data_IF_019412193749
#
_entry.id   IF_019412193749
#
_cell.length_a   1.000
_cell.length_b   1.000
_cell.length_c   1.000
_cell.angle_alpha   90.00
_cell.angle_beta   90.00
_cell.angle_gamma   90.00
#
_symmetry.space_group_name_H-M   'P 1'
#
loop_
_entity.id
_entity.type
_entity.pdbx_description
1 polymer ?
#
# COMPACT_ATOMS: atom_id res chain seq x y z
N UNK A 1 17.60 -0.82 26.81
CA UNK A 1 16.98 -0.77 25.58
C UNK A 1 17.73 -1.31 24.46
N UNK A 2 16.74 -2.13 23.87
CA UNK A 2 17.57 -2.80 23.20
C UNK A 2 16.62 -2.52 21.26
N UNK A 3 17.16 -2.77 20.29
CA UNK A 3 17.14 -2.30 18.76
C UNK A 3 16.89 -3.26 18.07
N UNK A 4 17.16 -3.33 16.56
CA UNK A 4 17.03 -3.88 15.75
C UNK A 4 18.81 -4.63 15.52
N UNK A 5 19.48 -3.58 15.49
CA UNK A 5 21.40 -4.14 15.34
C UNK A 5 21.60 -4.81 17.10
N UNK A 6 20.86 -4.95 17.86
CA UNK A 6 21.07 -6.24 18.37
C UNK A 6 20.91 -7.43 18.31
N UNK A 7 20.03 -7.74 17.20
CA UNK A 7 19.77 -8.89 16.51
C UNK A 7 20.87 -10.10 16.28
N UNK A 8 21.91 -9.05 15.52
CA UNK A 8 23.16 -9.69 14.77
C UNK A 8 24.07 -10.10 16.57
N UNK A 9 24.08 -9.15 17.18
CA UNK A 9 24.90 -9.47 18.58
C UNK A 9 24.41 -10.88 19.40
N UNK A 10 22.35 -10.57 19.39
CA UNK A 10 22.04 -11.97 20.05
C UNK A 10 22.85 -13.78 19.24
N UNK A 11 22.85 -13.03 18.01
CA UNK A 11 23.25 -14.50 17.19
C UNK A 11 24.59 -14.89 17.13
N UNK A 12 25.45 -13.99 17.89
CA UNK A 12 27.17 -13.87 17.35
C UNK A 12 27.70 -13.97 18.33
N UNK A 13 26.98 -12.54 19.36
CA UNK A 13 28.04 -12.66 21.04
C UNK A 13 27.03 -13.52 21.92
N UNK A 14 28.20 -14.86 22.54
CA UNK A 14 27.75 -15.69 23.62
C UNK A 14 27.76 -14.38 24.77
N UNK A 15 28.63 -13.37 25.04
CA UNK A 15 28.84 -12.77 26.29
C UNK A 15 27.65 -11.96 26.39
N UNK A 16 26.76 -11.09 25.42
CA UNK A 16 25.95 -10.05 24.69
C UNK A 16 24.69 -11.07 25.22
N UNK A 17 24.43 -12.16 24.51
CA UNK A 17 23.05 -13.10 24.23
C UNK A 17 23.18 -13.92 25.99
N UNK A 18 24.38 -14.24 27.02
CA UNK A 18 23.85 -14.44 28.39
C UNK A 18 23.62 -13.22 29.17
N UNK A 19 23.73 -11.90 28.65
CA UNK A 19 23.32 -10.77 29.61
C UNK A 19 21.52 -10.48 29.03
N UNK A 20 21.49 -10.75 28.04
CA UNK A 20 20.16 -10.36 27.38
C UNK A 20 18.91 -11.59 28.34
N UNK A 21 20.05 -12.94 28.17
CA UNK A 21 18.77 -14.18 28.77
C UNK A 21 18.87 -13.78 30.55
N UNK A 22 18.87 -12.97 30.75
CA UNK A 22 19.40 -12.50 32.52
C UNK A 22 17.89 -11.39 32.56
N UNK A 23 17.37 -11.01 31.74
CA UNK A 23 16.66 -10.13 31.82
C UNK A 23 15.10 -10.94 30.83
N UNK A 24 15.34 -12.48 30.57
CA UNK A 24 14.31 -13.05 29.95
C UNK A 24 13.04 -13.88 31.03
N UNK A 25 11.94 -13.60 31.34
CA UNK A 25 10.95 -14.00 32.29
C UNK A 25 10.49 -15.51 31.59
N UNK A 26 10.34 -15.10 30.37
CA UNK A 26 9.23 -16.89 29.43
C UNK A 26 10.21 -17.88 29.40
N UNK A 27 9.80 -19.10 30.39
CA UNK A 27 10.68 -20.37 30.65
C UNK A 27 10.64 -21.08 29.15
N UNK A 28 9.79 -20.89 28.04
CA UNK A 28 10.33 -21.60 26.87
C UNK A 28 11.09 -20.84 25.63
N UNK A 29 11.29 -19.37 25.99
CA UNK A 29 12.26 -18.52 24.75
C UNK A 29 13.87 -19.21 26.10
N UNK A 30 13.35 -19.09 27.09
CA UNK A 30 14.89 -19.32 28.03
C UNK A 30 15.28 -20.72 27.33
N UNK A 31 14.80 -21.46 27.85
CA UNK A 31 14.85 -23.39 27.60
C UNK A 31 15.29 -23.21 25.88
N UNK A 32 14.62 -22.37 25.29
CA UNK A 32 15.43 -22.51 23.68
C UNK A 32 17.11 -22.21 23.71
N UNK A 33 17.32 -20.95 24.03
CA UNK A 33 18.74 -20.51 24.25
C UNK A 33 19.75 -21.35 24.75
N UNK A 34 19.32 -21.31 26.28
CA UNK A 34 20.07 -22.04 27.23
C UNK A 34 20.32 -23.49 26.86
N UNK A 35 19.37 -24.08 26.64
CA UNK A 35 19.33 -25.55 26.20
C UNK A 35 19.67 -26.25 24.67
N UNK A 36 18.60 -25.78 23.78
CA UNK A 36 18.78 -26.38 22.42
C UNK A 36 19.68 -25.61 21.13
N UNK A 37 19.51 -24.02 21.70
CA UNK A 37 20.89 -23.22 20.64
C UNK A 37 22.10 -23.98 21.41
N UNK A 38 22.38 -23.49 22.38
CA UNK A 38 23.50 -24.18 23.88
C UNK A 38 23.88 -25.86 23.28
N UNK A 39 23.10 -26.43 22.43
CA UNK A 39 23.67 -27.73 21.80
C UNK A 39 23.65 -28.34 21.11
N UNK A 40 23.47 -26.98 19.81
CA UNK A 40 24.12 -26.96 18.62
C UNK A 40 25.89 -26.81 18.17
N UNK A 41 26.19 -27.45 17.57
CA UNK A 41 27.29 -27.65 17.27
C UNK A 41 27.87 -25.93 16.42
N UNK A 42 28.90 -25.31 16.26
CA UNK A 42 29.00 -24.05 16.05
C UNK A 42 29.04 -23.68 14.52
N UNK A 43 28.82 -24.65 13.77
CA UNK A 43 28.85 -25.10 12.04
C UNK A 43 26.97 -25.02 11.72
N UNK A 44 26.77 -26.00 12.41
CA UNK A 44 25.36 -25.53 12.19
C UNK A 44 23.94 -24.70 13.07
N UNK A 45 24.91 -24.26 14.05
CA UNK A 45 24.26 -22.65 14.27
C UNK A 45 25.26 -21.30 13.55
N UNK A 46 26.05 -21.11 12.97
CA UNK A 46 26.64 -20.60 12.00
C UNK A 46 25.39 -20.78 10.55
N UNK A 47 25.28 -22.03 10.17
CA UNK A 47 24.24 -21.93 9.27
C UNK A 47 22.94 -21.76 9.69
N UNK A 48 22.59 -21.72 10.25
CA UNK A 48 21.16 -21.82 10.86
C UNK A 48 20.39 -20.55 10.83
N UNK A 49 21.63 -19.64 11.53
CA UNK A 49 21.94 -18.13 11.80
C UNK A 49 21.48 -17.57 10.65
N UNK A 50 22.60 -18.10 9.56
CA UNK A 50 22.82 -17.63 8.66
C UNK A 50 21.98 -16.70 7.38
N UNK A 51 20.32 -17.26 7.62
CA UNK A 51 19.52 -16.91 7.12
C UNK A 51 19.22 -15.24 7.28
N UNK A 52 19.15 -15.17 8.85
CA UNK A 52 18.18 -14.60 9.71
C UNK A 52 19.53 -13.00 9.17
N UNK A 53 20.96 -13.85 9.84
CA UNK A 53 21.89 -12.66 9.29
C UNK A 53 21.68 -11.68 8.46
N UNK A 54 21.45 -12.54 7.25
CA UNK A 54 21.52 -11.97 5.82
C UNK A 54 20.07 -10.80 5.91
N UNK A 55 19.07 -11.27 6.51
CA UNK A 55 18.35 -9.81 6.25
C UNK A 55 18.14 -8.97 7.02
N UNK A 56 18.69 -9.23 7.99
CA UNK A 56 19.04 -8.64 9.39
C UNK A 56 20.13 -7.20 9.00
N UNK A 57 21.12 -8.19 8.02
CA UNK A 57 22.22 -7.29 7.65
C UNK A 57 21.87 -6.35 6.48
N UNK A 58 20.89 -6.68 5.60
CA UNK A 58 20.62 -5.47 4.82
C UNK A 58 19.48 -4.69 5.36
N UNK A 59 19.09 -4.31 6.12
CA UNK A 59 18.02 -3.55 7.45
C UNK A 59 19.25 -2.39 8.15
N UNK A 60 20.23 -3.17 8.23
CA UNK A 60 21.49 -2.20 8.80
C UNK A 60 22.65 -1.70 8.26
N UNK A 61 22.88 -2.47 6.79
CA UNK A 61 23.84 -1.94 5.99
C UNK A 61 24.00 -0.60 5.43
N UNK A 62 22.66 0.03 5.08
CA UNK A 62 22.31 1.06 4.60
C UNK A 62 21.91 2.17 5.87
N UNK A 63 22.76 3.30 5.86
CA UNK A 63 22.87 4.52 6.72
C UNK A 63 21.30 4.88 7.21
N UNK A 64 20.40 5.10 6.10
CA UNK A 64 19.23 5.67 5.70
C UNK A 64 18.27 4.77 6.74
N UNK A 65 18.23 3.49 6.19
CA UNK A 65 17.54 2.57 7.20
C UNK A 65 17.92 1.89 8.24
N UNK A 66 19.21 2.15 8.43
CA UNK A 66 19.81 1.96 9.66
C UNK A 66 19.49 3.15 11.20
N UNK A 67 19.68 4.03 10.84
CA UNK A 67 19.17 5.27 11.72
C UNK A 67 17.53 5.54 11.40
N UNK A 68 16.67 4.78 11.18
CA UNK A 68 15.10 4.30 11.50
C UNK A 68 15.30 2.95 12.14
N UNK A 69 15.39 1.95 12.05
CA UNK A 69 15.41 0.58 12.91
C UNK A 69 16.79 0.69 13.82
N UNK A 70 17.39 1.76 14.38
CA UNK A 70 18.32 1.46 15.23
C UNK A 70 17.85 2.27 16.36
N UNK A 71 16.91 3.11 16.11
CA UNK A 71 15.87 3.75 16.82
C UNK A 71 15.57 2.85 18.32
N UNK A 72 16.07 3.07 19.79
CA UNK A 72 15.32 2.00 20.45
C UNK A 72 13.63 2.39 21.23
N UNK A 73 12.92 3.11 20.30
CA UNK A 73 11.82 3.49 20.51
C UNK A 73 11.31 3.98 19.44
N UNK A 74 10.03 3.70 18.78
CA UNK A 74 9.47 4.15 17.64
C UNK A 74 8.91 5.50 18.37
N UNK A 75 9.24 6.58 17.48
CA UNK A 75 8.65 8.33 17.76
C UNK A 75 7.39 8.54 17.35
N UNK A 76 6.89 7.58 16.63
CA UNK A 76 5.05 7.58 16.63
C UNK A 76 4.52 6.40 16.53
N UNK A 77 3.05 5.93 16.51
CA UNK A 77 2.00 4.73 17.24
C UNK A 77 1.29 4.96 15.94
N UNK A 78 0.52 3.66 15.50
CA UNK A 78 0.47 3.66 13.90
C UNK A 78 -1.25 3.54 14.25
N UNK A 79 -1.25 2.51 15.54
CA UNK A 79 -2.88 2.69 16.28
C UNK A 79 -3.48 4.00 16.49
N UNK A 80 -2.61 4.35 17.36
CA UNK A 80 -2.84 6.22 17.60
C UNK A 80 -3.09 6.97 16.76
N UNK A 81 -2.63 6.94 15.33
CA UNK A 81 -2.46 7.48 14.23
C UNK A 81 -3.74 7.11 13.37
N UNK A 82 -4.47 5.78 13.59
CA UNK A 82 -5.85 5.06 13.00
C UNK A 82 -6.81 5.88 14.06
N UNK A 83 -7.08 5.53 15.24
CA UNK A 83 -7.63 6.12 16.05
C UNK A 83 -8.31 7.30 16.41
N UNK A 84 -7.08 8.57 16.37
CA UNK A 84 -7.77 9.82 16.17
C UNK A 84 -7.02 10.41 14.81
N UNK A 85 -7.63 9.46 13.54
CA UNK A 85 -7.65 10.29 12.54
C UNK A 85 -6.57 11.01 11.63
N UNK A 86 -5.61 10.85 12.28
CA UNK A 86 -3.92 11.24 11.73
C UNK A 86 -3.86 10.53 10.01
N UNK A 87 -3.19 11.76 9.42
CA UNK A 87 -2.97 11.45 7.87
C UNK A 87 -1.63 10.99 8.24
N UNK A 88 -1.04 9.51 7.71
CA UNK A 88 0.33 9.14 7.80
C UNK A 88 0.90 9.09 6.13
N UNK A 89 1.54 9.86 5.77
CA UNK A 89 2.45 9.87 4.52
C UNK A 89 3.72 9.19 4.61
N UNK A 90 4.35 8.37 3.71
CA UNK A 90 5.19 7.63 3.73
C UNK A 90 6.00 7.36 2.56
N UNK A 91 6.92 8.35 2.31
CA UNK A 91 7.93 8.20 1.12
C UNK A 91 8.82 7.69 0.56
N UNK A 92 8.53 6.11 -0.08
CA UNK A 92 9.61 4.90 -0.21
C UNK A 92 10.18 5.13 -1.87
N UNK A 93 10.40 6.60 -2.11
CA UNK A 93 10.61 6.84 -3.72
C UNK A 93 12.47 5.85 -3.66
N UNK A 94 12.21 5.40 -4.85
CA UNK A 94 13.15 4.02 -4.93
C UNK A 94 14.69 5.37 -5.35
N UNK A 95 14.45 5.81 -6.04
CA UNK A 95 15.52 6.95 -5.86
C UNK A 95 16.15 8.16 -4.91
N UNK A 96 15.41 8.10 -3.29
CA UNK A 96 15.63 8.17 -2.69
C UNK A 96 16.83 6.87 -1.61
N UNK A 97 16.17 5.92 -1.28
CA UNK A 97 16.31 5.08 -0.48
C UNK A 97 16.64 3.69 -1.12
N UNK A 98 16.81 3.58 -2.44
CA UNK A 98 17.25 2.47 -3.12
C UNK A 98 16.26 1.31 -3.05
N UNK A 99 16.17 0.16 -3.92
CA UNK A 99 15.05 -0.38 -4.49
C UNK A 99 14.44 -1.36 -3.51
N UNK A 100 15.80 -2.22 -3.43
CA UNK A 100 15.37 -3.11 -2.03
C UNK A 100 15.14 -2.83 -0.47
N UNK A 101 15.73 -1.39 -0.26
CA UNK A 101 15.71 -0.83 0.76
C UNK A 101 13.87 -0.41 0.92
N UNK A 102 13.64 0.02 -0.08
CA UNK A 102 12.22 0.82 0.16
C UNK A 102 11.07 -0.64 -0.21
N UNK A 103 11.61 -1.24 -0.62
CA UNK A 103 10.74 -2.37 -0.42
C UNK A 103 10.67 -2.92 1.07
N UNK A 104 11.45 -3.26 1.62
CA UNK A 104 12.16 -3.48 2.88
C UNK A 104 11.16 -2.97 4.24
N UNK A 105 11.59 -1.73 4.03
CA UNK A 105 10.85 -0.52 4.78
C UNK A 105 9.27 -0.65 5.00
N UNK A 106 8.77 -0.81 2.96
CA UNK A 106 7.27 -0.65 3.06
C UNK A 106 6.88 -1.88 3.52
N UNK A 107 7.39 -3.30 3.24
CA UNK A 107 6.72 -4.62 3.64
C UNK A 107 6.56 -4.66 5.49
N UNK A 108 7.52 -4.07 6.09
CA UNK A 108 7.75 -4.06 7.37
C UNK A 108 6.50 -2.63 8.22
N UNK A 109 6.34 -1.82 7.22
CA UNK A 109 5.55 -0.33 7.32
C UNK A 109 3.93 -1.40 7.82
N UNK A 110 3.68 -1.88 6.22
CA UNK A 110 2.51 -2.53 5.69
C UNK A 110 2.30 -3.66 6.83
N UNK A 111 3.21 -4.64 7.21
CA UNK A 111 3.06 -5.78 8.22
C UNK A 111 2.89 -4.91 9.95
N UNK A 112 3.36 -3.35 10.17
CA UNK A 112 3.18 -2.87 11.21
C UNK A 112 1.61 -2.35 10.98
N UNK A 113 0.97 -1.90 10.05
CA UNK A 113 -0.55 -1.42 9.88
C UNK A 113 -1.31 -2.48 9.73
N UNK A 114 -0.59 -3.74 9.53
CA UNK A 114 -2.08 -4.94 9.74
C UNK A 114 -2.06 -5.43 11.10
N UNK A 115 -0.51 -5.00 11.84
CA UNK A 115 -0.77 -5.59 13.26
C UNK A 115 -1.52 -4.12 14.06
N UNK A 116 -1.37 -3.08 13.83
CA UNK A 116 -2.00 -1.97 14.37
C UNK A 116 -3.55 -1.79 14.11
N UNK A 117 -4.28 -2.72 13.20
CA UNK A 117 -5.87 -2.69 12.56
C UNK A 117 -6.07 -3.98 13.24
N UNK A 118 -5.50 -5.44 13.15
CA UNK A 118 -6.12 -6.19 14.35
C UNK A 118 -5.94 -6.29 15.70
N UNK A 119 -5.07 -5.28 15.88
CA UNK A 119 -5.21 -4.52 17.64
C UNK A 119 -6.46 -4.24 17.75
N UNK A 120 -6.98 -3.67 16.77
CA UNK A 120 -8.70 -3.42 17.07
C UNK A 120 -9.86 -4.14 17.08
N UNK A 121 -9.24 -5.21 17.47
CA UNK A 121 -9.93 -6.59 18.07
C UNK A 121 -10.74 -5.45 19.56
N UNK A 122 -10.21 -5.20 20.51
CA UNK A 122 -10.32 -4.45 21.46
C UNK A 122 -11.58 -3.70 21.72
N UNK A 123 -11.96 -3.21 20.11
CA UNK A 123 -13.00 -2.24 20.35
C UNK A 123 -14.27 -2.79 19.85
N UNK A 124 -15.36 -3.57 20.55
CA UNK A 124 -16.26 -4.44 20.50
C UNK A 124 -17.03 -4.42 19.68
N UNK A 125 -17.71 -3.23 19.15
CA UNK A 125 -18.51 -2.88 18.39
C UNK A 125 -17.70 -2.61 17.02
N UNK A 126 -17.54 -3.04 15.66
CA UNK A 126 -17.19 -3.01 14.60
C UNK A 126 -17.36 -1.75 13.83
N UNK A 127 -18.61 -0.66 14.19
CA UNK A 127 -19.50 0.36 14.15
C UNK A 127 -18.40 1.45 14.31
N UNK A 128 -18.12 1.43 15.79
CA UNK A 128 -16.77 2.22 16.64
C UNK A 128 -15.86 2.28 16.03
N UNK A 129 -15.30 1.17 15.35
CA UNK A 129 -13.84 1.10 14.54
C UNK A 129 -13.64 2.24 13.31
N UNK A 130 -13.24 3.36 13.87
CA UNK A 130 -12.88 4.46 12.78
C UNK A 130 -12.06 4.03 12.07
N UNK A 131 -12.97 4.03 10.26
CA UNK A 131 -12.53 3.49 9.35
C UNK A 131 -10.96 4.36 8.80
N UNK A 132 -9.76 3.27 8.32
CA UNK A 132 -8.55 3.89 8.39
C UNK A 132 -8.40 3.30 6.34
N UNK A 133 -7.88 4.48 5.87
CA UNK A 133 -7.93 4.28 4.19
C UNK A 133 -6.20 4.00 4.27
N UNK A 134 -5.92 3.07 3.57
CA UNK A 134 -4.54 2.70 3.62
C UNK A 134 -4.37 3.03 1.59
N UNK A 135 -3.77 4.00 0.68
CA UNK A 135 -3.47 3.77 -0.44
C UNK A 135 -1.67 3.34 -0.52
N UNK A 136 -1.72 2.72 -1.05
CA UNK A 136 -0.30 1.44 -1.66
C UNK A 136 -0.79 2.24 -3.26
N UNK A 137 0.34 2.76 -3.80
CA UNK A 137 0.87 2.56 -5.10
C UNK A 137 2.16 2.02 -5.34
N UNK A 138 2.18 1.27 -6.47
CA UNK A 138 3.04 0.37 -6.60
C UNK A 138 3.35 -0.94 -5.95
N UNK A 139 1.97 -1.20 -5.54
CA UNK A 139 1.61 -2.15 -4.50
C UNK A 139 2.78 -3.74 -4.16
N UNK A 140 2.44 -3.77 -5.85
CA UNK A 140 3.42 -5.05 -6.17
C UNK A 140 5.43 -5.13 -5.54
N UNK A 141 5.99 -4.14 -4.72
CA UNK A 141 6.49 -3.83 -4.48
C UNK A 141 6.97 -4.42 -3.10
N UNK A 142 5.55 -4.57 -2.23
CA UNK A 142 5.69 -4.88 -1.20
C UNK A 142 4.33 -6.08 -0.72
N UNK A 143 3.84 -6.58 -2.25
CA UNK A 143 3.26 -7.44 -1.79
C UNK A 143 3.92 -8.82 -1.57
N UNK A 144 3.16 -9.04 -0.06
CA UNK A 144 3.90 -10.17 0.90
C UNK A 144 2.31 -10.86 1.70
N UNK A 145 2.91 -11.87 1.98
CA UNK A 145 1.68 -12.43 2.56
C UNK A 145 0.63 -11.78 3.42
N UNK A 146 1.11 -10.67 4.42
CA UNK A 146 1.02 -9.36 4.98
C UNK A 146 -0.88 -8.88 4.05
N UNK A 147 -0.24 -8.72 2.66
CA UNK A 147 -1.48 -7.97 1.93
C UNK A 147 -2.71 -9.38 1.95
N UNK A 148 -2.53 -10.03 1.40
CA UNK A 148 -2.93 -11.76 1.67
C UNK A 148 -4.19 -11.37 2.75
N UNK A 149 -3.62 -11.49 4.03
CA UNK A 149 -4.61 -11.62 5.30
C UNK A 149 -5.05 -9.68 5.04
N UNK A 150 -4.72 -8.74 4.99
CA UNK A 150 -5.19 -7.38 4.97
C UNK A 150 -6.48 -7.68 4.14
N UNK A 151 -6.64 -8.15 2.69
CA UNK A 151 -7.53 -7.82 1.81
C UNK A 151 -8.64 -9.07 2.41
N UNK A 152 -8.26 -9.78 2.98
CA UNK A 152 -9.52 -10.96 3.62
C UNK A 152 -10.09 -10.51 4.94
N UNK A 153 -9.19 -10.03 6.04
CA UNK A 153 -9.64 -9.84 7.50
C UNK A 153 -9.84 -8.79 7.85
N UNK A 154 -8.61 -7.58 7.14
CA UNK A 154 -8.74 -6.41 8.30
C UNK A 154 -9.67 -5.03 7.58
N UNK A 155 -10.81 -5.47 6.76
CA UNK A 155 -12.14 -4.69 6.94
C UNK A 155 -13.14 -5.07 8.38
N UNK A 156 -12.82 -6.14 8.72
CA UNK A 156 -13.58 -6.33 9.83
C UNK A 156 -13.26 -5.26 10.62
N UNK A 157 -11.63 -4.86 11.17
CA UNK A 157 -11.19 -4.04 11.87
C UNK A 157 -11.27 -2.43 11.78
N UNK A 158 -12.03 -2.30 10.57
CA UNK A 158 -12.06 -0.97 9.78
C UNK A 158 -10.56 -0.52 9.00
N UNK A 159 -9.80 -1.06 8.37
CA UNK A 159 -8.78 -1.09 7.57
C UNK A 159 -9.81 -1.14 6.48
N UNK A 160 -9.29 0.37 5.71
CA UNK A 160 -9.91 0.00 4.04
C UNK A 160 -8.32 0.05 3.46
N UNK A 161 -8.54 -1.10 2.48
CA UNK A 161 -6.98 -1.02 1.51
C UNK A 161 -7.49 -0.52 -0.18
N UNK A 162 -6.97 0.21 -1.04
CA UNK A 162 -6.92 0.45 -2.22
C UNK A 162 -5.44 0.47 -2.87
N UNK A 163 -5.45 -0.55 -3.92
CA UNK A 163 -3.67 -0.47 -4.06
C UNK A 163 -3.83 -0.59 -5.87
N UNK A 164 -2.81 0.22 -6.60
CA UNK A 164 -2.62 0.82 -7.87
C UNK A 164 -1.34 -0.38 -8.03
N UNK A 165 -1.28 -1.21 -9.31
CA UNK A 165 -0.54 -1.90 -9.67
C UNK A 165 -0.13 -1.61 -11.55
N UNK A 166 0.89 -1.46 -11.97
CA UNK A 166 0.74 -1.67 -13.56
C UNK A 166 1.00 -2.53 -13.85
N UNK A 167 0.90 -4.00 -13.59
CA UNK A 167 1.27 -5.11 -14.58
C UNK A 167 0.08 -6.02 -13.57
N UNK A 168 -0.53 -7.18 -14.16
CA UNK A 168 -0.31 -8.36 -13.55
C UNK A 168 0.43 -9.54 -13.12
N UNK A 169 1.02 -9.73 -14.01
CA UNK A 169 1.87 -10.09 -13.98
C UNK A 169 3.40 -9.89 -12.60
N UNK A 170 3.17 -8.76 -12.33
CA UNK A 170 3.81 -8.79 -11.55
C UNK A 170 3.82 -8.79 -9.75
N UNK A 171 2.36 -9.64 -9.79
CA UNK A 171 2.48 -10.08 -8.13
C UNK A 171 2.83 -11.52 -8.18
N UNK A 172 2.83 -12.08 -7.35
CA UNK A 172 2.93 -14.10 -6.77
C UNK A 172 1.14 -14.35 -7.20
N UNK A 173 0.84 -15.74 -7.45
CA UNK A 173 0.00 -16.23 -7.62
C UNK A 173 -0.94 -16.09 -6.58
N UNK A 174 -0.49 -16.32 -5.02
CA UNK A 174 -0.98 -15.86 -4.30
C UNK A 174 -1.84 -14.88 -3.86
N UNK A 175 -0.75 -14.05 -3.93
CA UNK A 175 -1.44 -12.57 -4.08
C UNK A 175 -2.27 -11.96 -5.48
N UNK A 176 -2.17 -11.95 -6.08
CA UNK A 176 -2.95 -11.92 -7.27
C UNK A 176 -4.29 -12.76 -7.20
N UNK A 177 -4.51 -14.05 -6.50
CA UNK A 177 -5.47 -14.81 -6.34
C UNK A 177 -6.27 -14.19 -4.87
N UNK A 178 -5.44 -13.95 -4.32
CA UNK A 178 -6.32 -12.65 -3.19
C UNK A 178 -6.93 -11.84 -3.13
N UNK A 179 -5.42 -10.79 -4.57
CA UNK A 179 -6.85 -9.30 -4.18
C UNK A 179 -7.83 -10.05 -5.56
N UNK A 180 -7.52 -10.53 -6.50
CA UNK A 180 -8.98 -10.50 -7.05
C UNK A 180 -10.00 -11.40 -6.44
N UNK A 181 -10.00 -12.05 -5.52
CA UNK A 181 -11.39 -13.09 -4.76
C UNK A 181 -11.80 -12.07 -3.91
N UNK A 182 -10.68 -10.84 -2.94
CA UNK A 182 -11.89 -10.08 -1.89
C UNK A 182 -11.95 -8.84 -2.53
N UNK A 183 -11.47 -8.51 -3.57
CA UNK A 183 -11.94 -6.86 -4.32
C UNK A 183 -12.74 -6.76 -4.68
N UNK A 184 -14.06 -5.91 -3.84
CA UNK A 184 -15.21 -5.66 -4.57
C UNK A 184 -15.63 -4.72 -5.73
N UNK A 185 -14.49 -3.67 -5.70
CA UNK A 185 -14.62 -2.49 -6.66
C UNK A 185 -13.03 -2.32 -7.51
N UNK A 186 -12.95 -2.60 -8.46
CA UNK A 186 -12.03 -2.74 -9.69
C UNK A 186 -12.22 -1.14 -10.52
N UNK A 187 -10.86 -0.73 -10.55
CA UNK A 187 -10.64 0.78 -11.50
C UNK A 187 -9.67 0.04 -12.80
N UNK A 188 -10.04 0.18 -13.95
CA UNK A 188 -9.26 0.09 -14.82
C UNK A 188 -9.06 1.13 -15.98
N UNK A 189 -7.41 1.56 -15.85
CA UNK A 189 -7.23 2.43 -17.02
C UNK A 189 -6.64 1.46 -18.15
N UNK A 190 -6.26 2.44 -19.17
CA UNK A 190 -5.53 1.74 -20.59
C UNK A 190 -4.69 0.99 -20.15
N UNK A 191 -4.82 0.07 -20.54
CA UNK A 191 -3.75 -1.55 -20.21
C UNK A 191 -3.17 -2.23 -21.18
N UNK A 192 -2.58 -3.16 -21.15
CA UNK A 192 -1.69 -4.14 -22.38
C UNK A 192 -2.89 -5.22 -22.10
N UNK A 193 -2.39 -5.93 -23.63
CA UNK A 193 -3.62 -6.68 -24.13
C UNK A 193 -3.66 -8.02 -23.09
N UNK A 194 -2.70 -8.40 -22.67
CA UNK A 194 -2.23 -9.58 -21.87
C UNK A 194 -3.42 -9.29 -20.28
N UNK A 195 -2.89 -7.75 -19.73
CA UNK A 195 -3.89 -7.85 -18.56
C UNK A 195 -5.21 -7.49 -19.13
N UNK A 196 -5.48 -6.80 -20.32
CA UNK A 196 -6.90 -6.61 -20.76
C UNK A 196 -7.76 -8.16 -20.80
N UNK A 197 -7.49 -9.03 -21.34
CA UNK A 197 -7.53 -10.54 -21.41
C UNK A 197 -8.26 -10.98 -20.20
N UNK A 198 -7.60 -10.96 -19.57
CA UNK A 198 -7.92 -11.01 -17.32
C UNK A 198 -8.47 -10.46 -17.18
N UNK A 199 -8.36 -8.97 -17.48
CA UNK A 199 -9.46 -8.05 -16.59
C UNK A 199 -11.04 -8.04 -17.46
N UNK A 200 -11.21 -8.18 -18.64
CA UNK A 200 -12.65 -8.03 -19.21
C UNK A 200 -13.42 -8.55 -18.58
N UNK A 201 -13.25 -9.90 -17.87
CA UNK A 201 -14.39 -10.63 -16.94
C UNK A 201 -15.13 -9.92 -15.69
N UNK A 202 -14.10 -8.97 -15.77
CA UNK A 202 -14.90 -8.22 -14.59
C UNK A 202 -15.81 -6.95 -15.25
N UNK A 203 -16.11 -6.83 -16.39
CA UNK A 203 -16.38 -5.74 -16.66
C UNK A 203 -17.31 -6.10 -17.89
N UNK A 204 -17.45 -7.29 -18.23
CA UNK A 204 -18.33 -8.07 -19.56
C UNK A 204 -19.54 -7.49 -18.47
N UNK A 205 -20.99 -7.62 -19.31
CA UNK A 205 -20.92 -8.07 -20.64
C UNK A 205 -20.94 -6.65 -21.53
N UNK A 206 -20.35 -5.73 -20.63
CA UNK A 206 -20.57 -3.86 -21.11
C UNK A 206 -19.32 -3.52 -21.77
N UNK A 207 -18.02 -3.99 -21.35
CA UNK A 207 -16.82 -4.00 -22.41
C UNK A 207 -16.36 -5.03 -22.72
N UNK A 208 -14.89 -4.80 -23.69
CA UNK A 208 -14.43 -6.12 -24.45
C UNK A 208 -12.71 -6.01 -24.09
N UNK A 209 -11.75 -6.65 -23.86
CA UNK A 209 -10.60 -6.42 -24.43
C UNK A 209 -10.34 -5.56 -25.40
N UNK A 210 -10.65 -4.92 -26.12
CA UNK A 210 -10.35 -4.10 -27.22
C UNK A 210 -10.98 -2.82 -26.45
N UNK A 211 -11.57 -2.39 -25.66
CA UNK A 211 -11.49 -1.36 -25.12
C UNK A 211 -10.66 -0.78 -24.70
N UNK A 212 -10.64 -2.04 -23.56
CA UNK A 212 -9.40 -1.69 -22.42
C UNK A 212 -8.11 -1.09 -23.08
N UNK A 213 -7.81 -1.84 -24.62
CA UNK A 213 -6.31 -1.68 -24.68
C UNK A 213 -6.73 -0.23 -25.47
N UNK A 214 -7.33 0.38 -26.15
CA UNK A 214 -7.74 1.38 -26.92
C UNK A 214 -8.27 2.22 -26.09
N UNK A 215 -8.42 2.52 -24.63
CA UNK A 215 -8.77 3.71 -24.06
C UNK A 215 -8.04 5.10 -23.96
N UNK A 216 -8.37 5.98 -23.80
CA UNK A 216 -7.95 7.39 -24.01
C UNK A 216 -7.14 7.50 -22.82
N UNK A 217 -6.23 8.08 -22.75
CA UNK A 217 -5.09 8.82 -21.57
C UNK A 217 -6.40 9.56 -20.69
N UNK A 218 -6.47 9.34 -19.36
CA UNK A 218 -7.29 9.78 -18.10
C UNK A 218 -8.81 9.00 -17.82
N UNK A 219 -9.36 8.36 -19.46
CA UNK A 219 -10.38 7.55 -18.81
C UNK A 219 -9.97 6.26 -17.82
N UNK A 220 -11.14 5.68 -17.83
CA UNK A 220 -11.54 4.70 -16.75
C UNK A 220 -12.59 3.59 -17.25
N UNK A 221 -12.14 2.32 -17.17
CA UNK A 221 -13.31 1.54 -16.62
C UNK A 221 -13.52 0.92 -15.53
N UNK A 222 -14.63 1.30 -14.72
CA UNK A 222 -14.69 0.58 -13.39
C UNK A 222 -16.00 -0.35 -13.00
N UNK A 223 -15.87 -1.05 -12.09
CA UNK A 223 -16.73 -1.90 -11.55
C UNK A 223 -16.85 -1.78 -10.10
N UNK A 224 -17.86 -1.36 -9.85
CA UNK A 224 -18.30 -1.31 -8.05
C UNK A 224 -18.67 -2.40 -7.26
N UNK A 225 -18.86 -2.48 -5.87
CA UNK A 225 -19.71 -3.32 -5.56
C UNK A 225 -20.79 -2.01 -4.39
N UNK A 226 -21.86 -1.66 -4.65
CA UNK A 226 -22.18 -0.79 -3.95
C UNK A 226 -23.41 -1.45 -3.18
N UNK A 227 -23.74 -1.45 -1.68
CA UNK A 227 -24.78 -1.96 -0.92
C UNK A 227 -24.83 -3.05 -0.68
N UNK A 228 -23.38 -3.22 -1.12
CA UNK A 228 -23.07 -5.12 -1.14
C UNK A 228 -23.75 -6.29 -2.40
N UNK A 229 -24.19 -5.52 -3.85
CA UNK A 229 -24.26 -5.84 -5.17
C UNK A 229 -23.51 -5.64 -5.86
N UNK A 230 -22.98 -6.17 -6.96
CA UNK A 230 -22.11 -5.90 -8.04
C UNK A 230 -22.61 -5.47 -9.15
N UNK A 231 -22.62 -3.71 -9.17
CA UNK A 231 -22.93 -3.25 -9.87
C UNK A 231 -22.72 -3.48 -11.81
N UNK A 232 -23.31 -2.99 -12.48
CA UNK A 232 -22.90 -3.12 -13.88
C UNK A 232 -21.55 -1.74 -14.27
N UNK A 233 -20.92 -2.48 -14.53
CA UNK A 233 -19.38 -1.87 -14.98
C UNK A 233 -19.42 -0.76 -15.88
N UNK A 234 -19.48 0.53 -15.70
CA UNK A 234 -19.24 1.61 -16.62
C UNK A 234 -18.17 2.91 -16.93
N UNK A 235 -18.01 3.39 -17.85
CA UNK A 235 -16.96 4.29 -17.72
C UNK A 235 -16.63 5.93 -17.07
N UNK A 236 -15.75 6.11 -16.65
CA UNK A 236 -15.74 7.58 -16.49
C UNK A 236 -14.20 8.38 -16.90
N UNK A 237 -14.05 9.44 -16.10
CA UNK A 237 -12.59 10.55 -16.82
C UNK A 237 -12.33 10.39 -15.81
N UNK A 238 -11.38 10.97 -15.44
CA UNK A 238 -10.01 11.54 -14.17
C UNK A 238 -10.60 13.20 -14.00
N UNK A 239 -11.09 13.33 -12.75
CA UNK A 239 -10.78 15.25 -12.60
C UNK A 239 -9.88 15.45 -12.80
N UNK A 240 -9.38 16.81 -12.89
CA UNK A 240 -8.46 17.53 -12.68
C UNK A 240 -7.82 17.81 -10.97
N UNK A 241 -7.21 17.96 -10.58
CA UNK A 241 -6.58 18.21 -8.95
C UNK A 241 -6.69 19.94 -9.30
N UNK A 242 -8.09 19.97 -8.18
CA UNK A 242 -8.60 21.08 -7.86
C UNK A 242 -7.03 22.28 -7.74
N UNK A 243 -7.25 23.93 -8.39
CA UNK A 243 -6.15 24.67 -8.32
C UNK A 243 -5.93 24.80 -6.71
N UNK A 244 -4.46 24.84 -6.62
CA UNK A 244 -4.03 25.28 -5.18
C UNK A 244 -5.00 26.61 -4.45
N UNK A 245 -5.62 26.64 -3.57
CA UNK A 245 -6.72 27.73 -2.81
C UNK A 245 -5.78 27.78 -1.49
N UNK A 246 -5.48 29.03 -1.48
CA UNK A 246 -4.55 29.56 0.08
C UNK A 246 -3.16 29.55 0.10
N UNK A 247 -2.51 29.40 0.85
CA UNK A 247 -0.78 29.48 1.20
C UNK A 247 -0.33 28.32 1.16
N UNK A 248 0.73 28.02 0.89
CA UNK A 248 0.89 26.80 1.18
C UNK A 248 1.97 26.68 2.13
N UNK A 249 1.21 25.92 3.38
CA UNK A 249 1.41 25.64 4.45
C UNK A 249 2.56 24.26 4.65
N UNK A 250 2.87 23.91 3.27
CA UNK A 250 3.98 22.31 3.25
C UNK A 250 4.92 22.84 4.10
N UNK A 251 5.65 23.89 4.28
CA UNK A 251 6.61 23.63 5.26
C UNK A 251 6.58 23.29 6.78
N UNK A 252 5.71 24.58 7.08
CA UNK A 252 5.09 24.28 8.28
C UNK A 252 4.18 22.96 8.80
N UNK A 253 3.80 22.44 7.98
CA UNK A 253 3.67 20.79 8.28
C UNK A 253 4.75 20.01 8.62
N UNK A 254 5.78 20.49 7.71
CA UNK A 254 7.00 19.67 7.42
C UNK A 254 7.73 20.01 8.98
N UNK A 255 7.88 21.07 9.46
CA UNK A 255 8.72 21.13 10.47
C UNK A 255 7.80 21.21 11.88
N UNK A 256 6.84 21.18 11.99
CA UNK A 256 5.84 20.51 13.03
C UNK A 256 5.92 18.93 13.18
N UNK A 257 5.64 18.03 11.99
CA UNK A 257 5.69 17.06 12.15
C UNK A 257 7.37 16.60 12.46
N UNK A 258 8.26 17.08 12.06
CA UNK A 258 9.71 17.06 12.58
C UNK A 258 9.97 17.36 14.05
N UNK A 259 9.68 18.45 14.38
CA UNK A 259 9.42 18.48 15.56
C UNK A 259 8.75 17.84 16.77
N UNK A 260 7.68 17.18 16.18
CA UNK A 260 7.25 16.06 17.29
C UNK A 260 7.40 14.80 17.05
N UNK A 261 7.64 14.35 15.82
CA UNK A 261 7.78 12.76 15.09
C UNK A 261 9.33 12.48 14.88
N UNK A 262 9.90 13.25 14.76
CA UNK A 262 11.79 13.05 14.55
C UNK A 262 12.73 13.17 15.90
N UNK A 263 14.17 12.43 15.58
CA UNK A 263 15.21 12.67 16.69
C UNK A 263 16.40 13.26 15.82
N UNK A 264 17.13 14.21 15.53
CA UNK A 264 18.28 14.49 15.24
C UNK A 264 19.15 13.66 14.72
N UNK A 265 19.15 14.00 13.33
CA UNK A 265 19.77 12.93 12.77
C UNK A 265 21.26 12.27 13.59
N UNK A 266 22.03 13.21 14.13
CA UNK A 266 23.44 13.59 14.58
C UNK A 266 22.97 12.49 15.99
N UNK A 267 22.20 12.82 16.52
CA UNK A 267 21.96 11.99 17.89
C UNK A 267 21.15 10.80 17.85
N UNK A 268 20.96 10.13 17.22
CA UNK A 268 21.06 9.08 16.21
C UNK A 268 21.90 8.55 15.59
N UNK A 269 22.62 9.00 14.79
CA UNK A 269 24.22 8.61 14.75
C UNK A 269 25.39 8.54 15.84
N UNK A 270 25.15 9.11 16.76
CA UNK A 270 26.31 9.15 17.86
C UNK A 270 25.82 8.28 18.82
N UNK A 271 24.45 7.89 19.02
CA UNK A 271 24.25 6.27 19.90
C UNK A 271 24.46 5.23 19.28
N UNK A 272 24.25 5.32 17.63
CA UNK A 272 23.86 3.99 17.03
C UNK A 272 25.72 3.74 16.96
N UNK A 273 26.74 5.01 16.81
CA UNK A 273 28.31 4.46 17.17
C UNK A 273 28.93 4.20 18.53
N UNK A 274 28.11 4.70 19.38
CA UNK A 274 28.38 4.63 20.97
C UNK A 274 27.91 2.88 20.94
N UNK A 275 27.04 2.46 20.47
CA UNK A 275 26.63 0.94 19.94
C UNK A 275 27.67 0.49 19.41
N UNK A 276 27.89 0.41 18.74
CA UNK A 276 29.04 0.07 17.91
C UNK A 276 30.41 -0.12 17.83
N UNK A 277 30.93 0.65 19.38
CA UNK A 277 32.47 1.31 19.08
C UNK A 277 32.84 0.68 20.48
N UNK A 278 31.78 0.73 21.21
CA UNK A 278 31.97 0.68 22.93
C UNK A 278 31.40 -0.88 23.15
N UNK A 279 32.44 -1.87 22.84
CA UNK A 279 31.87 -3.11 24.13
C UNK A 279 31.71 -2.75 24.80
N UNK A 280 30.59 -2.44 26.11
CA UNK A 280 30.31 -2.41 27.29
C UNK A 280 30.98 -1.43 27.89
N UNK A 281 29.81 -0.47 28.40
CA UNK A 281 29.31 0.36 29.46
C UNK A 281 27.90 1.01 29.62
N UNK A 282 27.89 0.69 30.92
CA UNK A 282 26.18 0.80 31.59
C UNK A 282 25.49 2.58 31.28
N UNK A 283 25.00 2.92 30.11
CA UNK A 283 24.15 3.93 29.95
C UNK A 283 22.96 3.86 30.21
N UNK A 284 21.89 4.19 30.81
CA UNK A 284 20.14 3.97 31.05
C UNK A 284 20.23 5.35 30.18
N UNK A 285 19.76 5.52 29.41
CA UNK A 285 19.41 7.17 28.76
C UNK A 285 18.29 7.63 29.65
N UNK A 286 19.12 8.68 29.97
CA UNK A 286 18.13 9.88 31.55
C UNK A 286 17.36 10.92 30.31
N UNK A 287 15.98 10.17 29.47
CA UNK A 287 15.45 10.88 28.75
C UNK A 287 14.47 12.13 30.01
N UNK A 288 15.30 13.28 30.01
CA UNK A 288 14.48 13.79 30.83
C UNK A 288 13.25 14.31 29.93
N UNK A 289 12.25 14.18 30.13
CA UNK A 289 10.87 14.68 29.76
C UNK A 289 10.27 15.40 30.93
N UNK A 290 10.39 16.80 31.35
CA UNK A 290 9.58 17.30 31.18
C UNK A 290 8.18 17.64 31.16
N UNK A 291 6.75 17.21 31.66
CA UNK A 291 5.58 17.05 31.07
C UNK A 291 5.31 18.36 30.18
N UNK A 292 5.19 18.49 29.20
CA UNK A 292 4.90 19.25 28.43
C UNK A 292 3.47 19.83 28.36
N UNK A 293 2.73 20.44 29.23
CA UNK A 293 1.32 21.19 29.63
C UNK A 293 0.63 21.52 28.18
N UNK A 294 -0.42 20.78 27.79
CA UNK A 294 -1.34 21.07 26.78
C UNK A 294 -1.51 22.60 26.74
N UNK A 295 -1.32 23.37 25.68
CA UNK A 295 -1.43 24.35 25.23
C UNK A 295 -3.14 24.68 25.65
N UNK A 296 -3.09 25.87 25.76
CA UNK A 296 -3.95 26.49 26.81
C UNK A 296 -5.16 27.20 25.28
N UNK A 297 -6.00 27.06 25.40
CA UNK A 297 -7.22 27.36 24.56
C UNK A 297 -7.27 28.57 24.61
N UNK A 298 -7.06 29.74 23.48
CA UNK A 298 -7.25 30.82 23.54
C UNK A 298 -8.78 30.88 23.09
N UNK A 299 -9.59 31.77 23.97
CA UNK A 299 -11.10 31.93 23.62
C UNK A 299 -11.36 33.19 22.56
N UNK A 300 -11.99 33.14 21.72
CA UNK A 300 -12.07 34.01 20.73
C UNK A 300 -13.31 34.83 20.99
N UNK A 301 -12.95 35.94 21.97
CA UNK A 301 -14.46 37.09 22.06
C UNK A 301 -15.23 37.34 20.45
N UNK A 302 -16.58 37.36 20.38
CA UNK A 302 -17.80 37.23 19.74
C UNK A 302 -17.80 39.08 20.09
N UNK A 303 -17.37 40.06 19.07
CA UNK A 303 -17.37 41.34 19.03
C UNK A 303 -18.54 41.70 17.49
N UNK A 304 -19.55 42.27 17.88
CA UNK A 304 -20.16 42.89 17.34
C UNK A 304 -20.57 43.16 15.78
N UNK A 305 -21.05 43.19 15.09
CA UNK A 305 -20.93 43.91 13.60
C UNK A 305 -21.65 45.29 13.85
N UNK A 306 -21.05 46.12 12.70
CA UNK A 306 -21.58 47.35 12.06
C UNK A 306 -21.93 47.12 10.86
N UNK A 307 -23.47 48.33 10.98
CA UNK A 307 -24.51 48.35 9.78
C UNK A 307 -24.40 49.67 8.95
N UNK A 308 -24.42 49.29 7.54
CA UNK A 308 -24.48 50.10 6.55
C UNK A 308 -24.24 51.73 6.40
N UNK A 309 -23.88 51.86 5.09
CA UNK A 309 -24.10 52.68 4.35
C UNK A 309 -24.48 52.25 2.65
N UNK A 310 -25.12 53.20 2.23
CA UNK A 310 -25.37 53.00 0.70
C UNK A 310 -24.37 53.85 0.06
N UNK A 311 -24.10 53.01 -1.29
CA UNK A 311 -24.03 54.29 -2.54
C UNK A 311 -24.38 53.11 -3.75
N UNK A 312 -24.86 53.75 -4.53
CA UNK A 312 -25.47 52.96 -5.75
C UNK A 312 -24.77 54.26 -7.32
N UNK A 313 -23.66 53.58 -7.95
CA UNK A 313 -23.72 53.55 -9.21
C UNK A 313 -23.58 52.44 -9.77
N UNK A 314 -24.49 52.49 -11.13
CA UNK A 314 -24.67 51.53 -12.60
C UNK A 314 -23.70 52.64 -13.48
N UNK A 315 -23.47 51.38 -14.21
CA UNK A 315 -22.83 51.84 -15.60
C UNK A 315 -22.58 50.49 -16.02
N UNK A 316 -23.70 50.22 -16.86
CA UNK A 316 -23.82 49.18 -17.87
C UNK A 316 -22.90 49.80 -19.09
N UNK A 317 -22.18 48.78 -19.89
CA UNK A 317 -21.76 49.04 -21.28
C UNK A 317 -21.17 47.34 -22.03
N UNK A 318 -21.89 47.28 -23.01
CA UNK A 318 -21.72 46.51 -23.74
C UNK A 318 -21.24 45.98 -25.06
N UNK A 319 -20.87 45.18 -25.09
CA UNK A 319 -20.06 44.76 -26.68
C UNK A 319 -18.61 45.51 -27.35
N UNK A 320 -17.74 44.02 -27.40
CA UNK A 320 -16.58 44.08 -28.06
C UNK A 320 -16.40 42.72 -28.90
N UNK A 321 -16.70 42.37 -29.77
CA UNK A 321 -16.11 41.29 -30.61
C UNK A 321 -14.91 41.21 -31.21
N UNK A 322 -13.82 40.39 -31.12
CA UNK A 322 -12.89 40.45 -31.91
C UNK A 322 -12.59 38.87 -32.01
N UNK A 323 -12.71 38.31 -33.08
CA UNK A 323 -12.17 37.50 -34.20
C UNK A 323 -10.61 37.08 -33.94
N UNK A 324 -10.76 35.72 -34.92
CA UNK A 324 -10.61 34.76 -34.60
C UNK A 324 -8.94 34.42 -36.07
N UNK A 325 -8.01 34.67 -35.87
CA UNK A 325 -6.78 34.53 -36.91
C UNK A 325 -6.85 33.03 -37.34
N UNK A 326 -7.10 32.38 -38.65
CA UNK A 326 -6.87 30.82 -39.27
C UNK A 326 -5.03 30.88 -39.38
N UNK A 327 -4.90 29.77 -39.76
CA UNK A 327 -3.66 29.19 -39.66
C UNK A 327 -2.80 29.69 -41.01
N UNK A 328 -1.84 30.08 -40.87
CA UNK A 328 -0.39 29.84 -42.23
C UNK A 328 0.40 28.87 -42.37
N UNK A 329 0.93 28.61 -43.52
CA UNK A 329 1.72 27.08 -43.70
C UNK A 329 2.91 27.26 -43.32
N UNK A 330 3.78 25.90 -43.18
CA UNK A 330 5.46 25.54 -42.95
C UNK A 330 5.67 24.14 -43.48
N UNK A 331 5.89 23.73 -44.45
CA UNK A 331 6.47 22.47 -45.12
C UNK A 331 7.42 21.57 -44.28
N UNK A 332 8.04 20.47 -44.88
CA UNK A 332 8.06 19.61 -44.11
C UNK A 332 9.08 18.99 -43.51
N UNK A 333 9.77 18.64 -42.59
CA UNK A 333 10.98 17.75 -42.31
C UNK A 333 11.24 16.58 -42.63
N UNK A 334 12.13 16.19 -42.81
CA UNK A 334 12.48 15.17 -43.70
C UNK A 334 12.57 13.80 -42.76
N UNK A 335 12.15 12.63 -43.27
CA UNK A 335 11.96 11.15 -42.66
C UNK A 335 13.42 10.46 -42.58
N UNK A 336 13.80 9.98 -41.45
CA UNK A 336 14.41 9.40 -40.91
C UNK A 336 14.19 7.86 -40.86
N UNK A 337 14.98 6.87 -42.23
CA UNK A 337 15.20 5.64 -41.99
C UNK A 337 15.10 4.62 -40.50
N UNK A 338 14.14 3.56 -41.47
CA UNK A 338 13.75 2.25 -40.37
C UNK A 338 15.07 1.49 -40.28
N UNK A 339 15.32 0.78 -39.13
CA UNK A 339 16.49 -0.45 -39.15
C UNK A 339 15.91 -1.75 -38.84
N UNK A 340 16.10 -2.28 -39.70
CA UNK A 340 15.85 -3.72 -39.60
C UNK A 340 17.29 -4.47 -39.10
N UNK A 341 16.39 -5.37 -38.32
CA UNK A 341 17.73 -6.50 -37.96
C UNK A 341 17.16 -8.16 -38.52
N UNK A 342 18.06 -8.59 -39.09
CA UNK A 342 17.74 -9.53 -39.82
C UNK A 342 18.42 -10.72 -38.97
N UNK A 343 17.74 -11.80 -38.96
CA UNK A 343 18.12 -13.02 -37.87
C UNK A 343 19.05 -13.64 -38.62
N UNK A 344 20.75 -14.40 -37.81
CA UNK A 344 21.48 -15.25 -38.61
C UNK A 344 20.79 -16.38 -38.04
N UNK A 345 21.12 -17.92 -38.77
CA UNK A 345 21.37 -18.97 -38.55
C UNK A 345 22.46 -19.41 -38.34
N UNK A 346 22.51 -20.06 -37.58
CA UNK A 346 24.01 -21.20 -37.62
C UNK A 346 23.17 -22.14 -37.18
N UNK A 347 23.30 -23.31 -37.88
CA UNK A 347 22.86 -25.13 -37.38
C UNK A 347 24.20 -25.59 -36.85
N UNK A 348 23.85 -26.58 -35.98
CA UNK A 348 24.25 -28.16 -36.54
C UNK A 348 24.23 -28.75 -35.40
N UNK A 349 23.66 -30.30 -36.18
CA UNK A 349 23.67 -31.57 -35.01
C UNK A 349 24.81 -32.62 -35.33
N UNK A 350 24.61 -33.69 -34.54
CA UNK A 350 23.46 -34.71 -34.77
C UNK A 350 23.46 -35.06 -33.49
N UNK A 351 23.07 -36.70 -32.61
CA UNK A 351 22.59 -37.26 -33.43
C UNK A 351 21.64 -38.53 -32.35
N UNK A 352 20.62 -39.10 -32.78
CA UNK A 352 20.29 -40.50 -32.45
C UNK A 352 19.26 -40.69 -31.01
N UNK A 353 18.53 -40.83 -30.36
CA UNK A 353 17.54 -42.57 -30.64
C UNK A 353 15.98 -42.23 -30.45
N UNK A 354 15.65 -43.28 -30.85
CA UNK A 354 14.22 -43.52 -30.93
C UNK A 354 13.28 -43.73 -29.60
N UNK A 355 11.88 -44.32 -29.86
CA UNK A 355 10.94 -44.45 -31.03
C UNK A 355 9.70 -45.41 -30.35
N UNK A 356 8.97 -45.29 -31.38
CA UNK A 356 7.33 -45.96 -30.55
C UNK A 356 7.25 -46.31 -29.22
N UNK A 357 5.42 -46.42 -28.94
CA UNK A 357 4.75 -46.30 -29.82
C UNK A 357 3.22 -46.01 -28.86
N UNK A 358 2.00 -46.00 -29.17
CA UNK A 358 0.83 -45.73 -28.66
C UNK A 358 0.44 -46.81 -28.83
N UNK A 359 -0.84 -47.21 -27.60
CA UNK A 359 -1.73 -48.10 -26.95
C UNK A 359 -3.07 -47.46 -26.84
N UNK A 360 -4.57 -48.46 -27.08
CA UNK A 360 -5.32 -48.34 -26.64
C UNK A 360 -5.81 -48.24 -25.95
N UNK A 361 -7.10 -48.60 -25.30
CA UNK A 361 -8.34 -48.91 -24.45
C UNK A 361 -8.94 -48.74 -23.29
N UNK A 362 -9.87 -48.71 -23.03
CA UNK A 362 -11.21 -48.39 -23.58
C UNK A 362 -12.08 -48.33 -22.39
N UNK A 363 -13.51 -47.68 -22.20
CA UNK A 363 -14.60 -48.46 -21.44
C UNK A 363 -14.89 -48.11 -20.08
N UNK A 364 -15.45 -47.17 -19.66
CA UNK A 364 -17.10 -47.70 -19.18
C UNK A 364 -16.80 -46.30 -18.07
N UNK A 365 -17.62 -45.35 -18.00
CA UNK A 365 -19.55 -45.51 -17.52
C UNK A 365 -19.94 -45.66 -16.14
N UNK A 366 -20.32 -44.81 -15.90
CA UNK A 366 -21.45 -45.02 -14.93
C UNK A 366 -21.65 -43.91 -14.57
N UNK A 367 -23.38 -43.56 -14.42
CA UNK A 367 -24.20 -42.10 -13.79
C UNK A 367 -25.02 -42.21 -12.77
N UNK A 368 -25.20 -41.49 -12.48
CA UNK A 368 -26.32 -41.07 -11.49
C UNK A 368 -26.35 -39.33 -10.84
N UNK A 369 -27.37 -38.62 -11.54
CA UNK A 369 -28.82 -38.69 -10.81
C UNK A 369 -29.24 -37.94 -9.41
N UNK A 370 -28.83 -36.66 -9.37
CA UNK A 370 -29.90 -35.83 -9.29
C UNK A 370 -30.82 -35.65 -7.63
N UNK A 371 -30.61 -34.38 -7.34
CA UNK A 371 -31.94 -33.88 -6.51
C UNK A 371 -32.44 -32.22 -6.77
N UNK A 372 -33.29 -32.44 -7.07
CA UNK A 372 -34.01 -31.07 -7.54
C UNK A 372 -34.85 -30.81 -6.18
N UNK A 373 -35.19 -30.65 -5.01
CA UNK A 373 -35.91 -29.83 -4.19
C UNK A 373 -36.58 -28.14 -4.32
N UNK A 374 -37.56 -27.78 -4.59
CA UNK A 374 -38.37 -26.36 -5.25
C UNK A 374 -39.09 -26.22 -4.54
N UNK A 375 -39.37 -24.72 -4.30
CA UNK A 375 -40.80 -24.11 -3.96
C UNK A 375 -40.65 -23.31 -2.09
N UNK A 376 -40.67 -22.08 -2.44
CA UNK A 376 -41.27 -20.97 -2.09
C UNK A 376 -41.79 -20.25 -0.63
N UNK A 377 -42.25 -18.99 -0.67
CA UNK A 377 -42.71 -18.28 0.20
C UNK A 377 -42.16 -18.00 1.23
N UNK A 378 -42.79 -16.65 2.22
CA UNK A 378 -43.52 -15.68 1.30
C UNK A 378 -42.92 -14.10 2.13
N UNK A 379 -42.99 -13.10 1.19
CA UNK A 379 -43.89 -11.29 1.53
C UNK A 379 -43.18 -10.95 2.61
N UNK A 380 -41.92 -9.42 2.13
CA UNK A 380 -41.78 -8.63 3.39
C UNK A 380 -41.08 -7.36 2.94
N UNK A 381 -42.16 -7.06 1.45
CA UNK A 381 -41.82 -5.61 0.90
C UNK A 381 -42.06 -4.07 2.35
N UNK A 382 -41.17 -3.44 2.59
CA UNK A 382 -41.73 -2.26 3.42
C UNK A 382 -40.78 -1.32 2.35
N UNK A 383 -41.36 -0.21 1.62
CA UNK A 383 -41.29 0.93 0.79
C UNK A 383 -40.94 1.87 1.99
N UNK A 384 -39.68 2.43 1.49
CA UNK A 384 -39.17 3.15 2.01
C UNK A 384 -38.68 4.19 0.77
N UNK A 385 -39.25 5.52 0.65
CA UNK A 385 -38.94 6.49 -0.18
C UNK A 385 -37.74 7.29 0.23
N UNK A 386 -36.89 7.31 -1.21
CA UNK A 386 -35.73 8.45 -0.97
C UNK A 386 -36.00 8.71 -2.28
N UNK A 387 -36.05 10.11 -2.13
CA UNK A 387 -36.71 11.14 -3.33
C UNK A 387 -34.94 11.56 -3.68
N UNK A 388 -34.52 11.09 -5.01
CA UNK A 388 -33.55 11.09 -5.94
C UNK A 388 -34.28 11.48 -6.88
N UNK A 389 -33.49 13.23 -7.17
CA UNK A 389 -33.95 13.76 -8.38
C UNK A 389 -33.06 13.66 -9.21
N UNK A 390 -33.78 12.82 -10.53
CA UNK A 390 -33.28 12.54 -11.99
C UNK A 390 -33.29 13.30 -11.97
N UNK A 391 -31.59 14.33 -12.77
CA UNK A 391 -31.68 15.00 -13.85
C UNK A 391 -30.87 14.69 -15.16
N UNK A 392 -30.78 14.63 -16.34
CA UNK A 392 -30.64 14.50 -17.52
C UNK A 392 -29.27 14.14 -17.67
N UNK A 393 -28.78 13.24 -18.72
CA UNK A 393 -27.23 12.55 -18.65
C UNK A 393 -27.02 11.82 -17.26
N UNK A 394 -26.45 10.61 -17.61
CA UNK A 394 -26.49 9.41 -16.54
C UNK A 394 -24.97 9.64 -16.56
N UNK A 395 -24.83 11.10 -15.89
CA UNK A 395 -23.33 11.32 -14.85
C UNK A 395 -23.56 11.07 -13.99
N UNK A 396 -23.29 10.00 -13.10
CA UNK A 396 -22.80 9.90 -11.80
C UNK A 396 -21.67 10.58 -11.12
N UNK A 397 -21.80 11.96 -10.43
CA UNK A 397 -20.40 12.45 -9.67
C UNK A 397 -20.29 11.74 -8.38
N UNK A 398 -19.20 10.91 -8.46
CA UNK A 398 -18.72 10.84 -6.83
C UNK A 398 -17.78 12.04 -6.20
N UNK A 399 -18.18 11.94 -4.66
CA UNK A 399 -17.49 13.22 -4.05
C UNK A 399 -16.74 12.41 -3.24
#
# INVERSE_FOLDING_TARGET
DSTMLDVTRMLTEKTFRNEVLSYVKDPVVKNFWTVEFASWNDKFATEAVAPILNKVGAFTANPIVRNIVGQPKSSFNIREIMDKRKILIVNLSRGLVGEDNAALLGSLLVTKIQLAAMSRADIDNVVNRVPFYLYVDEFQNFATDSFATILSEARKYGLCLTVANQYIAQMTQEVRDAVFGNVGSTIAFRMGADDARVMQRYFEPRFEEHDLVHMNNRNFVISLTIGGEKAQAFSGTSLNLPPQTGSNNLQEIIDYSRQTYSVPLRDIEEYVQDRYVKPTSKHKPTVNKEPISPPQTVNYETESTPKVSKSIKSTSETLGSVVVPALTSAEPIKKKRKRTRRRKKTSDSPVINGGNTANKDTNKSESTKVDQELNNSDSGSKNLSSDGHIVGDGTIQLR
#
